data_IF_357082207434
#
_entry.id   IF_357082207434
#
_cell.length_a   1.000
_cell.length_b   1.000
_cell.length_c   1.000
_cell.angle_alpha   90.00
_cell.angle_beta   90.00
_cell.angle_gamma   90.00
#
_symmetry.space_group_name_H-M   'P 1'
#
loop_
_entity.id
_entity.type
_entity.pdbx_description
1 polymer ?
#
# COMPACT_ATOMS: atom_id res chain seq x y z
N UNK A 1 -1.17 1.34 -18.89
CA UNK A 1 -0.98 0.52 -18.94
C UNK A 1 0.52 0.86 -17.78
N UNK A 2 0.69 0.74 -17.18
CA UNK A 2 1.83 1.17 -16.06
C UNK A 2 2.93 0.36 -16.42
N UNK A 3 4.18 0.52 -16.34
CA UNK A 3 5.29 -0.64 -16.77
C UNK A 3 5.88 -0.46 -15.49
N UNK A 4 5.89 -1.73 -14.89
CA UNK A 4 6.53 -1.96 -13.62
C UNK A 4 8.11 -2.75 -13.79
N UNK A 5 8.88 -1.40 -14.10
CA UNK A 5 10.81 -2.39 -14.16
C UNK A 5 10.92 -3.59 -13.28
N UNK A 6 11.22 -4.70 -14.27
CA UNK A 6 12.03 -5.58 -13.17
C UNK A 6 10.27 -6.60 -12.37
N UNK A 7 9.58 -6.09 -13.00
CA UNK A 7 8.05 -6.60 -11.88
C UNK A 7 8.73 -6.32 -10.84
N UNK A 8 9.14 -5.17 -10.15
CA UNK A 8 9.20 -5.04 -8.98
C UNK A 8 8.68 -3.14 -8.49
N UNK A 9 8.05 -3.11 -7.71
CA UNK A 9 7.56 -1.64 -6.92
C UNK A 9 7.94 -1.17 -5.93
N UNK A 10 8.49 0.06 -5.80
CA UNK A 10 8.33 0.14 -3.81
C UNK A 10 7.60 1.37 -3.61
N UNK A 11 7.21 0.69 -2.77
CA UNK A 11 5.76 1.51 -2.18
C UNK A 11 6.11 2.13 -0.91
N UNK A 12 5.43 3.57 -1.35
CA UNK A 12 5.17 4.78 0.14
C UNK A 12 4.19 4.82 0.88
N UNK A 13 4.03 5.36 2.12
CA UNK A 13 2.93 5.47 3.07
C UNK A 13 2.15 6.16 1.84
N UNK A 14 1.97 7.10 1.62
CA UNK A 14 1.16 7.75 0.08
C UNK A 14 -0.24 6.50 -0.57
N UNK A 15 0.94 5.86 -1.06
CA UNK A 15 0.10 4.62 -2.12
C UNK A 15 -0.62 3.57 -1.00
N UNK A 16 -0.35 3.31 0.30
CA UNK A 16 -1.35 2.34 0.86
C UNK A 16 -2.21 2.93 1.19
N UNK A 17 -2.31 4.40 2.20
CA UNK A 17 -3.27 5.03 2.19
C UNK A 17 -4.49 5.29 1.38
N UNK A 18 -3.55 5.52 0.62
CA UNK A 18 -4.40 5.90 -0.77
C UNK A 18 -5.41 4.85 -0.81
N UNK A 19 -4.69 3.67 -0.95
CA UNK A 19 -5.37 2.54 -1.33
C UNK A 19 -6.57 1.74 -0.45
N UNK A 20 -6.11 2.17 1.01
CA UNK A 20 -7.61 1.69 1.93
C UNK A 20 -8.22 2.66 2.50
N UNK A 21 -8.07 3.95 2.13
CA UNK A 21 -9.06 5.34 2.34
C UNK A 21 -10.13 5.72 1.72
N UNK A 22 -10.88 5.29 1.23
CA UNK A 22 -12.07 5.62 0.38
C UNK A 22 -12.60 7.40 0.06
N UNK A 23 -12.17 8.19 1.02
CA UNK A 23 -11.91 9.29 1.06
C UNK A 23 -10.46 10.27 0.84
N UNK A 24 -9.98 9.55 0.36
CA UNK A 24 -8.80 9.89 -0.56
C UNK A 24 -9.02 10.06 -2.10
N UNK A 25 -8.24 11.22 -2.39
CA UNK A 25 -8.42 12.16 -3.84
C UNK A 25 -7.72 11.21 -4.77
N UNK A 26 -7.22 10.22 -4.44
CA UNK A 26 -6.23 8.98 -5.18
C UNK A 26 -7.18 7.71 -5.13
N UNK A 27 -7.94 7.68 -3.60
CA UNK A 27 -8.34 5.93 -4.23
C UNK A 27 -8.39 5.26 -5.11
N UNK A 28 -9.18 6.09 -6.34
CA UNK A 28 -9.50 5.40 -7.25
C UNK A 28 -8.19 4.60 -8.15
N UNK A 29 -7.51 6.17 -8.32
CA UNK A 29 -6.13 5.61 -8.78
C UNK A 29 -5.08 4.79 -8.37
N UNK A 30 -5.36 4.72 -6.93
CA UNK A 30 -4.41 3.88 -6.30
C UNK A 30 -4.80 2.10 -6.66
N UNK A 31 -6.06 1.59 -6.26
CA UNK A 31 -7.03 1.19 -6.48
C UNK A 31 -6.56 0.36 -7.86
N UNK A 32 -6.64 1.05 -8.57
CA UNK A 32 -6.26 0.95 -10.59
C UNK A 32 -4.47 0.61 -10.35
N UNK A 33 -3.71 1.05 -9.86
CA UNK A 33 -2.01 1.27 -9.54
C UNK A 33 -2.24 -0.47 -9.11
N UNK A 34 -2.85 -0.24 -7.90
CA UNK A 34 -2.62 -1.97 -7.22
C UNK A 34 -3.02 -3.38 -7.62
N UNK A 35 -4.52 -3.17 -8.85
CA UNK A 35 -4.82 -4.28 -9.65
C UNK A 35 -3.72 -4.34 -10.27
N UNK A 36 -3.78 -3.35 -11.25
CA UNK A 36 -2.48 -3.76 -12.23
C UNK A 36 -1.37 -4.50 -12.07
N UNK A 37 -0.62 -4.08 -10.52
CA UNK A 37 0.45 -4.44 -10.16
C UNK A 37 0.26 -6.14 -9.72
N UNK A 38 -1.30 -6.18 -9.31
CA UNK A 38 -1.31 -7.68 -9.37
C UNK A 38 -1.32 -8.39 -10.21
N UNK A 39 -2.52 -8.04 -11.37
CA UNK A 39 -2.21 -8.49 -12.37
C UNK A 39 -0.94 -8.90 -13.44
N UNK A 40 -0.20 -8.19 -13.20
CA UNK A 40 1.35 -8.20 -13.72
C UNK A 40 2.15 -8.40 -12.68
N UNK A 41 1.86 -9.39 -11.58
CA UNK A 41 2.56 -10.20 -10.71
C UNK A 41 3.58 -9.44 -10.27
N UNK A 42 3.65 -8.10 -9.80
CA UNK A 42 4.68 -7.54 -9.28
C UNK A 42 4.63 -7.45 -8.05
N UNK A 43 5.83 -7.53 -7.54
CA UNK A 43 6.79 -7.86 -6.12
C UNK A 43 6.74 -6.61 -5.74
N UNK A 44 5.93 -6.21 -4.65
CA UNK A 44 5.77 -4.73 -3.78
C UNK A 44 6.85 -4.88 -2.53
N UNK A 45 6.98 -3.88 -2.29
CA UNK A 45 8.51 -3.37 -1.56
C UNK A 45 7.94 -2.33 -0.85
N UNK A 46 8.71 -2.45 0.44
CA UNK A 46 8.92 -1.29 0.81
C UNK A 46 9.92 -1.29 2.65
N UNK A 47 9.63 -0.28 3.19
CA UNK A 47 10.73 -0.53 4.48
C UNK A 47 9.68 -0.47 6.04
N UNK A 48 10.57 -1.02 6.98
CA UNK A 48 9.64 -0.86 8.22
C UNK A 48 8.97 0.49 8.78
N UNK A 49 10.08 1.33 8.22
CA UNK A 49 9.41 3.25 8.47
C UNK A 49 7.59 3.48 7.64
N UNK A 50 7.94 2.99 6.20
CA UNK A 50 6.78 3.29 5.91
C UNK A 50 5.25 2.43 6.44
N UNK A 51 5.40 1.16 6.57
CA UNK A 51 4.93 0.57 7.52
C UNK A 51 4.05 0.79 8.78
N UNK A 52 5.33 1.28 9.72
CA UNK A 52 5.07 2.43 10.66
C UNK A 52 3.77 3.41 10.83
N UNK A 53 4.65 4.64 9.55
CA UNK A 53 4.01 5.43 9.09
C UNK A 53 2.12 4.96 8.81
N UNK A 54 2.44 4.17 7.77
CA UNK A 54 0.66 3.90 7.38
C UNK A 54 0.23 3.35 8.26
N UNK A 55 0.04 2.55 9.32
CA UNK A 55 -0.25 2.10 10.14
C UNK A 55 -1.23 3.33 10.94
N UNK A 56 0.30 4.39 11.73
CA UNK A 56 0.10 5.05 12.23
C UNK A 56 -1.01 6.36 11.16
N UNK A 57 -1.07 6.21 10.10
CA UNK A 57 -1.96 7.58 9.36
C UNK A 57 -3.16 7.17 9.29
N UNK A 58 -3.44 5.48 9.08
CA UNK A 58 -4.75 4.91 8.95
C UNK A 58 -5.31 5.19 10.68
N UNK A 59 -4.77 4.85 11.77
CA UNK A 59 -5.59 4.77 12.84
C UNK A 59 -6.21 6.69 12.99
N UNK A 60 -4.74 7.34 12.62
CA UNK A 60 -5.61 8.86 12.68
C UNK A 60 -6.44 9.19 12.23
N UNK A 61 -6.34 8.75 10.76
CA UNK A 61 -7.27 9.63 9.83
C UNK A 61 -8.34 8.68 9.76
N UNK A 62 -8.31 7.71 9.51
CA UNK A 62 -9.47 6.45 9.39
C UNK A 62 -10.22 5.89 10.50
N UNK A 63 -9.49 5.15 10.91
CA UNK A 63 -9.92 4.34 12.33
C UNK A 63 -8.73 2.74 12.46
N UNK A 64 -8.91 2.47 13.57
CA UNK A 64 -8.04 1.44 14.20
C UNK A 64 -8.07 0.09 12.99
N UNK A 65 -9.25 -0.38 12.95
CA UNK A 65 -9.62 -1.46 12.43
C UNK A 65 -8.53 -1.28 10.90
N UNK A 66 -9.20 -0.66 10.18
CA UNK A 66 -8.39 0.04 8.81
C UNK A 66 -6.53 -0.34 8.95
N UNK A 67 -6.26 -0.23 10.03
CA UNK A 67 -4.91 0.17 10.66
C UNK A 67 -4.39 -1.59 10.92
N UNK A 68 -5.60 -2.06 11.50
CA UNK A 68 -5.36 -3.81 12.30
C UNK A 68 -5.26 -4.48 10.51
N UNK A 69 -6.16 -3.87 9.37
CA UNK A 69 -6.42 -4.59 8.35
C UNK A 69 -5.12 -4.12 7.57
N UNK A 70 -4.49 -3.05 7.35
CA UNK A 70 -2.86 -2.95 6.67
C UNK A 70 -2.26 -3.95 7.71
N UNK A 71 -2.24 -4.27 8.43
CA UNK A 71 -0.82 -4.88 9.25
C UNK A 71 -1.09 -6.51 9.18
N UNK A 72 -2.39 -6.77 9.37
CA UNK A 72 -2.63 -8.19 9.02
C UNK A 72 -2.98 -8.88 7.74
N UNK A 73 -3.32 -8.12 6.95
CA UNK A 73 -3.84 -8.59 5.15
C UNK A 73 -2.86 -7.83 4.14
N UNK A 74 -2.07 -7.03 4.24
CA UNK A 74 -1.32 -6.09 3.84
C UNK A 74 0.07 -6.63 3.07
N UNK A 75 0.95 -5.91 4.76
CA UNK A 75 1.90 -6.31 5.52
C UNK A 75 2.60 -7.58 5.28
N UNK A 76 1.50 -8.58 5.46
CA UNK A 76 1.99 -9.91 4.75
C UNK A 76 2.74 -10.41 2.92
N UNK A 77 2.24 -9.50 1.91
CA UNK A 77 1.90 -9.39 0.84
C UNK A 77 3.28 -9.26 0.36
N UNK A 78 3.84 -7.84 1.47
CA UNK A 78 5.13 -6.97 1.04
C UNK A 78 6.34 -7.45 1.18
N UNK A 79 7.48 -7.55 0.37
CA UNK A 79 8.92 -7.84 1.09
C UNK A 79 9.21 -6.10 1.35
N UNK A 80 9.51 -6.59 2.71
CA UNK A 80 10.48 -5.95 3.81
C UNK A 80 12.06 -5.82 3.33
N UNK A 81 12.57 -4.54 2.85
CA UNK A 81 13.38 -3.90 2.96
C UNK A 81 14.34 -3.42 3.99
N UNK A 82 15.83 -3.03 4.80
CA UNK A 82 16.66 -2.62 5.23
C UNK A 82 17.19 -1.59 4.30
#
# INVERSE_FOLDING_TARGET
MIEFPGHNAFCDTSFFFASLYPKDVNYERAGQILNEALTQEVSLWTTWDIISETATLLLYRFNYRAAIRFLDEMKPALNIVY
#
